data_IF_474658235511
#
_entry.id   IF_474658235511
#
_cell.length_a   1.000
_cell.length_b   1.000
_cell.length_c   1.000
_cell.angle_alpha   90.00
_cell.angle_beta   90.00
_cell.angle_gamma   90.00
#
_symmetry.space_group_name_H-M   'P 1'
#
loop_
_entity.id
_entity.type
_entity.pdbx_description
1 polymer ?
#
# COMPACT_ATOMS: atom_id res chain seq x y z
N UNK A 1 -12.01 -28.20 -10.85
CA UNK A 1 -11.60 -29.11 -9.58
C UNK A 1 -9.99 -29.01 -9.79
N UNK A 2 -9.15 -28.93 -10.88
CA UNK A 2 -7.10 -29.17 -10.79
C UNK A 2 -6.90 -27.68 -9.77
N UNK A 3 -7.54 -26.93 -9.78
CA UNK A 3 -7.28 -25.46 -9.29
C UNK A 3 -7.37 -25.42 -7.82
N UNK A 4 -8.38 -26.05 -7.25
CA UNK A 4 -8.76 -26.18 -5.85
C UNK A 4 -7.56 -27.57 -5.27
N UNK A 5 -7.65 -28.34 -6.00
CA UNK A 5 -6.89 -29.12 -5.51
C UNK A 5 -5.29 -28.84 -5.22
N UNK A 6 -4.94 -28.37 -5.80
CA UNK A 6 -3.53 -26.58 -5.85
C UNK A 6 -3.13 -26.69 -4.61
N UNK A 7 -4.39 -25.31 -4.36
CA UNK A 7 -4.10 -24.63 -3.10
C UNK A 7 -4.34 -25.57 -2.44
N UNK A 8 -5.13 -26.42 -2.11
CA UNK A 8 -5.41 -27.48 -0.78
C UNK A 8 -3.80 -28.37 -0.33
N UNK A 9 -3.19 -28.58 -1.51
CA UNK A 9 -2.31 -29.15 -1.40
C UNK A 9 -1.03 -28.42 -1.20
N UNK A 10 -0.83 -27.15 -1.28
CA UNK A 10 0.47 -25.97 -0.98
C UNK A 10 0.08 -25.88 0.71
N UNK A 11 -1.68 -25.84 1.02
CA UNK A 11 -1.70 -25.50 2.34
C UNK A 11 -1.03 -26.92 3.42
N UNK A 12 -1.57 -27.86 2.72
CA UNK A 12 -1.83 -29.45 3.29
C UNK A 12 0.28 -29.42 3.72
N UNK A 13 0.62 -29.05 2.45
CA UNK A 13 2.29 -29.27 2.38
C UNK A 13 2.85 -28.10 3.71
N UNK A 14 2.76 -26.91 3.44
CA UNK A 14 2.58 -25.42 5.21
C UNK A 14 2.53 -26.25 6.01
N UNK A 15 1.38 -26.86 6.58
CA UNK A 15 1.01 -27.32 7.79
C UNK A 15 1.82 -29.01 8.67
N UNK A 16 1.73 -29.41 7.30
CA UNK A 16 2.96 -30.71 7.26
C UNK A 16 4.35 -30.33 7.85
N UNK A 17 4.66 -29.23 7.07
CA UNK A 17 5.65 -28.73 7.56
C UNK A 17 6.37 -27.88 8.91
N UNK A 18 5.07 -27.65 9.25
CA UNK A 18 5.02 -27.02 10.91
C UNK A 18 5.10 -27.92 11.58
N UNK A 19 4.20 -28.93 11.59
CA UNK A 19 3.88 -30.15 12.07
C UNK A 19 5.09 -30.66 12.72
N UNK A 20 5.56 -30.98 11.23
CA UNK A 20 7.02 -31.75 11.40
C UNK A 20 8.20 -30.93 12.73
N UNK A 21 8.14 -29.64 11.97
CA UNK A 21 9.09 -28.66 13.16
C UNK A 21 8.55 -28.93 14.16
N UNK A 22 7.24 -28.30 14.94
CA UNK A 22 7.00 -28.77 16.29
C UNK A 22 7.14 -30.19 17.06
N UNK A 23 7.39 -31.03 16.03
CA UNK A 23 7.45 -32.88 16.88
C UNK A 23 9.00 -32.81 17.02
N UNK A 24 9.76 -32.35 15.82
CA UNK A 24 11.19 -31.93 16.32
C UNK A 24 11.56 -31.40 17.32
N UNK A 25 11.22 -30.10 17.45
CA UNK A 25 11.36 -29.36 18.51
C UNK A 25 10.84 -29.97 19.61
N UNK A 26 9.50 -30.85 20.18
CA UNK A 26 9.32 -31.45 21.38
C UNK A 26 10.45 -32.54 21.37
N UNK A 27 10.93 -33.36 20.70
CA UNK A 27 11.22 -34.59 20.85
C UNK A 27 12.81 -34.26 21.33
N UNK A 28 13.33 -32.74 20.63
CA UNK A 28 14.64 -32.72 20.73
C UNK A 28 14.72 -32.04 22.35
N UNK A 29 13.67 -31.51 22.73
CA UNK A 29 13.81 -30.70 23.95
C UNK A 29 12.73 -31.50 25.36
N UNK A 30 12.51 -32.80 24.47
CA UNK A 30 11.76 -33.87 25.74
C UNK A 30 13.14 -33.70 27.08
N UNK A 31 12.62 -33.86 28.16
CA UNK A 31 13.40 -34.01 29.41
C UNK A 31 14.28 -35.51 29.52
N UNK A 32 14.26 -36.11 29.15
CA UNK A 32 14.97 -37.71 29.25
C UNK A 32 16.09 -36.95 28.66
N UNK A 33 16.25 -36.50 27.22
CA UNK A 33 17.40 -35.66 26.33
C UNK A 33 18.07 -34.76 26.84
N UNK A 34 17.47 -33.71 27.81
CA UNK A 34 18.37 -33.00 28.68
C UNK A 34 18.85 -33.14 29.86
N UNK A 35 18.95 -34.92 30.21
CA UNK A 35 19.81 -35.63 31.43
C UNK A 35 20.73 -35.83 30.67
N UNK A 36 21.13 -35.91 29.51
CA UNK A 36 22.71 -36.17 28.99
C UNK A 36 22.92 -35.12 27.44
N UNK A 37 23.20 -33.54 27.73
CA UNK A 37 23.39 -32.97 26.54
C UNK A 37 23.91 -33.47 25.29
N UNK A 38 23.01 -33.89 24.11
CA UNK A 38 23.80 -34.69 22.93
C UNK A 38 23.40 -33.33 21.92
N UNK A 39 24.48 -33.07 21.28
CA UNK A 39 24.67 -32.09 20.32
C UNK A 39 23.44 -32.46 19.22
N UNK A 40 23.39 -33.26 18.89
CA UNK A 40 22.49 -33.79 18.16
C UNK A 40 20.56 -33.67 18.54
N UNK A 41 20.16 -33.76 19.32
CA UNK A 41 18.87 -33.17 20.25
C UNK A 41 18.74 -32.04 20.04
N UNK A 42 19.95 -31.10 21.08
CA UNK A 42 19.88 -30.10 20.64
C UNK A 42 19.44 -29.15 19.24
N UNK A 43 20.47 -29.71 18.00
CA UNK A 43 20.04 -29.01 16.88
C UNK A 43 19.00 -29.51 16.68
N UNK A 44 18.10 -30.57 16.55
CA UNK A 44 17.15 -31.44 16.13
C UNK A 44 15.91 -30.46 16.63
N UNK A 45 16.45 -29.98 18.15
CA UNK A 45 15.28 -28.62 18.52
C UNK A 45 15.16 -27.59 18.28
N UNK A 46 16.62 -26.80 17.94
CA UNK A 46 16.69 -25.41 17.62
C UNK A 46 16.36 -25.92 15.80
N UNK A 47 16.76 -26.99 14.90
CA UNK A 47 15.91 -26.91 14.01
C UNK A 47 14.52 -26.69 13.69
N UNK A 48 13.83 -28.15 14.69
CA UNK A 48 12.37 -27.66 14.53
C UNK A 48 11.70 -26.69 15.13
N UNK A 49 12.06 -25.81 15.79
CA UNK A 49 11.88 -24.40 16.74
C UNK A 49 12.01 -23.22 15.09
N UNK A 50 13.17 -23.34 14.38
CA UNK A 50 13.26 -21.95 13.45
C UNK A 50 12.26 -22.82 12.34
N UNK A 51 11.86 -24.31 12.06
CA UNK A 51 10.91 -24.79 10.99
C UNK A 51 9.49 -24.17 11.79
N UNK A 52 8.98 -24.56 12.64
CA UNK A 52 7.76 -24.65 13.20
C UNK A 52 7.74 -23.25 13.33
N UNK A 53 8.42 -22.16 13.59
CA UNK A 53 8.04 -20.82 13.70
C UNK A 53 7.59 -20.37 11.97
N UNK A 54 8.76 -20.71 10.90
CA UNK A 54 8.69 -20.19 9.88
C UNK A 54 7.41 -20.64 9.12
N UNK A 55 7.18 -21.51 9.06
CA UNK A 55 5.71 -22.10 8.32
C UNK A 55 4.80 -21.66 9.21
N UNK A 56 4.71 -21.20 10.52
CA UNK A 56 4.00 -20.68 11.24
C UNK A 56 3.12 -19.53 10.56
N UNK A 57 4.43 -18.62 10.33
CA UNK A 57 4.13 -16.85 9.80
C UNK A 57 3.82 -17.01 8.88
N UNK A 58 3.88 -18.00 7.85
CA UNK A 58 3.36 -17.68 6.32
C UNK A 58 2.49 -17.07 6.20
N UNK A 59 1.18 -17.61 6.58
CA UNK A 59 -0.12 -17.48 6.93
C UNK A 59 -0.86 -16.89 7.93
N UNK A 60 -0.59 -16.21 8.81
CA UNK A 60 -0.86 -15.57 9.95
C UNK A 60 -0.63 -14.03 9.92
N UNK A 61 -1.32 -13.18 9.93
CA UNK A 61 -1.12 -11.80 10.20
C UNK A 61 -0.72 -11.58 11.03
N UNK A 62 0.76 -10.76 11.39
CA UNK A 62 1.33 -10.26 12.72
C UNK A 62 0.39 -9.04 13.28
N UNK A 63 0.35 -9.56 14.50
CA UNK A 63 0.06 -8.24 15.20
C UNK A 63 1.03 -6.82 15.49
N UNK A 64 0.08 -5.71 15.01
CA UNK A 64 1.26 -4.15 15.14
C UNK A 64 1.39 -4.23 15.81
N UNK A 65 1.79 -4.52 17.60
CA UNK A 65 2.29 -4.78 18.48
C UNK A 65 3.37 -2.80 19.16
N UNK A 66 1.92 -2.29 18.69
CA UNK A 66 2.40 -1.02 18.90
C UNK A 66 1.66 -0.59 20.15
N UNK A 67 2.19 -0.88 21.49
CA UNK A 67 1.16 -0.58 22.68
C UNK A 67 1.76 0.53 23.26
N UNK A 68 2.96 0.97 22.76
CA UNK A 68 3.45 2.42 23.66
C UNK A 68 3.73 3.43 23.05
N UNK A 69 3.44 4.66 22.91
CA UNK A 69 4.54 5.96 22.12
C UNK A 69 5.38 6.93 23.33
N UNK A 70 6.47 7.39 22.97
CA UNK A 70 7.19 8.42 23.79
C UNK A 70 6.49 9.42 22.84
N UNK A 71 5.94 10.63 23.14
CA UNK A 71 5.64 11.74 22.35
C UNK A 71 6.47 12.90 22.57
N UNK A 72 6.56 13.68 22.02
CA UNK A 72 7.55 14.72 21.99
C UNK A 72 7.42 15.61 23.15
N UNK A 73 6.71 15.27 24.27
CA UNK A 73 6.70 16.31 25.44
C UNK A 73 7.33 14.93 26.78
N UNK A 74 7.67 14.29 26.18
CA UNK A 74 8.68 12.86 26.88
C UNK A 74 7.55 12.08 27.79
N UNK A 75 6.72 12.10 27.69
CA UNK A 75 5.72 11.30 27.95
C UNK A 75 5.71 10.00 27.13
N UNK A 76 5.14 8.52 28.28
CA UNK A 76 4.92 7.70 27.20
C UNK A 76 3.28 7.25 27.66
N UNK A 77 2.69 7.08 26.37
CA UNK A 77 1.12 7.09 25.82
C UNK A 77 0.87 5.64 25.73
N UNK A 78 -0.13 5.27 26.17
CA UNK A 78 -0.88 3.88 25.01
C UNK A 78 -1.16 4.46 23.94
N UNK A 79 -1.35 3.54 23.43
CA UNK A 79 -1.69 3.13 21.66
C UNK A 79 -2.86 2.18 21.26
N UNK A 80 -3.65 2.89 21.03
CA UNK A 80 -4.99 1.77 20.34
C UNK A 80 -5.11 1.63 19.00
N UNK A 81 -5.62 0.55 18.42
CA UNK A 81 -5.74 0.91 17.31
C UNK A 81 -7.33 1.24 17.11
N UNK A 82 -7.54 1.54 15.96
CA UNK A 82 -8.93 2.32 15.79
C UNK A 82 -9.29 1.88 14.48
N UNK A 83 -10.47 1.23 14.09
CA UNK A 83 -11.13 1.14 12.85
C UNK A 83 -11.89 1.79 12.69
N UNK A 84 -11.68 2.97 11.56
CA UNK A 84 -12.20 4.37 11.09
C UNK A 84 -13.71 3.67 10.04
N UNK A 85 -12.96 3.36 9.23
CA UNK A 85 -13.87 2.27 8.02
C UNK A 85 -13.16 1.39 8.02
N UNK A 86 -14.55 0.43 8.03
CA UNK A 86 -14.49 -0.91 7.62
C UNK A 86 -15.13 -1.43 5.57
N UNK A 87 -14.30 -2.26 5.56
CA UNK A 87 -14.49 -2.52 3.69
C UNK A 87 -14.19 -3.86 3.82
N UNK A 88 -14.83 -4.66 2.93
CA UNK A 88 -14.63 -5.91 2.64
C UNK A 88 -13.11 -6.38 2.62
N UNK A 89 -12.49 -5.81 1.60
CA UNK A 89 -11.37 -6.06 0.88
C UNK A 89 -10.41 -5.51 1.82
N UNK A 90 -10.20 -4.34 2.47
CA UNK A 90 -9.47 -3.23 3.74
C UNK A 90 -10.15 -2.23 4.44
N UNK A 91 -9.54 -2.29 5.98
CA UNK A 91 -10.05 -1.50 6.64
C UNK A 91 -9.11 0.36 6.73
N UNK A 92 -9.86 1.35 6.78
CA UNK A 92 -8.87 2.87 7.22
C UNK A 92 -8.79 2.14 9.08
N UNK A 93 -7.74 2.25 9.27
CA UNK A 93 -7.30 1.97 10.86
C UNK A 93 -6.73 3.28 11.26
N UNK A 94 -6.38 3.47 12.40
CA UNK A 94 -5.68 4.98 13.30
C UNK A 94 -5.20 4.77 14.43
N UNK A 95 -3.87 4.59 14.54
CA UNK A 95 -3.22 4.45 15.41
C UNK A 95 -3.35 5.46 16.96
N UNK A 96 -4.29 5.61 17.73
CA UNK A 96 -4.51 6.92 18.90
C UNK A 96 -3.63 6.37 20.04
N UNK A 97 -2.24 7.75 20.42
CA UNK A 97 -1.88 8.07 21.30
C UNK A 97 -3.02 8.48 22.49
N UNK A 98 -3.40 7.74 23.25
CA UNK A 98 -4.32 7.84 24.36
C UNK A 98 -3.97 9.21 25.07
N UNK A 99 -4.93 10.17 25.63
CA UNK A 99 -4.94 11.27 25.98
C UNK A 99 -3.98 12.27 25.11
N UNK A 100 -3.47 12.41 24.24
CA UNK A 100 -2.82 12.98 23.13
C UNK A 100 -3.49 13.88 22.70
N UNK A 101 -3.08 15.21 22.39
CA UNK A 101 -4.42 16.09 21.51
C UNK A 101 -3.81 15.99 20.07
N UNK A 102 -5.40 15.70 19.25
CA UNK A 102 -4.97 15.66 17.93
C UNK A 102 -3.48 16.65 17.44
N UNK A 103 -2.93 16.08 16.11
CA UNK A 103 -1.62 16.80 15.71
C UNK A 103 -2.26 17.17 15.13
N UNK A 104 -1.24 18.32 14.50
CA UNK A 104 -1.40 19.14 12.70
C UNK A 104 -1.04 18.15 12.07
N UNK A 105 0.28 17.48 12.45
CA UNK A 105 0.52 16.31 10.80
C UNK A 105 -0.68 15.30 11.07
N UNK A 106 -1.36 14.60 9.99
CA UNK A 106 -2.28 13.80 9.70
C UNK A 106 -1.61 13.16 8.64
N UNK A 107 -1.15 12.25 8.84
CA UNK A 107 -0.85 11.32 8.02
C UNK A 107 -1.42 9.50 7.66
N UNK A 108 -1.84 9.82 5.97
CA UNK A 108 -2.37 8.23 5.68
C UNK A 108 -1.14 7.57 4.92
N UNK A 109 -0.67 6.70 5.37
CA UNK A 109 -0.12 5.74 4.82
C UNK A 109 -0.34 4.45 4.14
N UNK A 110 -0.65 4.94 2.76
CA UNK A 110 -0.74 3.75 1.83
C UNK A 110 0.12 2.24 1.64
N UNK A 111 -0.37 1.03 2.46
CA UNK A 111 0.41 0.02 2.55
C UNK A 111 0.40 -1.04 1.01
N UNK A 112 1.60 -1.11 0.61
CA UNK A 112 1.34 -2.30 -0.46
C UNK A 112 0.31 -3.38 0.00
N UNK A 113 -0.18 -3.92 -1.05
CA UNK A 113 -0.66 -5.11 -1.66
C UNK A 113 -0.48 -5.96 -2.31
N UNK A 114 1.54 -6.22 -1.78
CA UNK A 114 1.88 -7.24 -3.04
C UNK A 114 2.39 -8.06 -2.21
N UNK A 115 0.99 -9.23 -1.51
CA UNK A 115 1.70 -10.20 -0.65
C UNK A 115 1.77 -9.87 0.59
N UNK A 116 2.32 -8.92 1.33
CA UNK A 116 2.63 -9.12 2.52
C UNK A 116 1.52 -8.02 3.36
N UNK A 117 1.26 -8.13 4.28
CA UNK A 117 0.38 -7.72 5.67
C UNK A 117 0.86 -6.28 6.03
N UNK A 118 0.19 -4.96 6.18
CA UNK A 118 0.27 -3.65 5.90
C UNK A 118 1.02 -3.39 7.71
N UNK A 119 1.30 -4.85 8.45
CA UNK A 119 2.19 -4.36 9.44
C UNK A 119 3.94 -4.54 8.67
N UNK A 120 4.21 -4.61 7.62
CA UNK A 120 5.54 -4.66 6.95
C UNK A 120 6.20 -3.02 7.28
N UNK A 121 4.91 -2.10 7.30
CA UNK A 121 5.46 -0.71 7.62
C UNK A 121 5.24 -0.54 9.39
N UNK A 122 5.21 -1.37 10.31
CA UNK A 122 5.33 -1.30 11.44
C UNK A 122 6.28 -0.33 12.38
N UNK A 123 7.29 -0.53 11.35
CA UNK A 123 8.66 0.37 12.02
C UNK A 123 8.45 1.93 11.52
N UNK A 124 7.84 2.37 10.18
CA UNK A 124 7.50 3.23 9.63
C UNK A 124 6.58 3.94 10.40
N UNK A 125 5.26 3.30 11.02
CA UNK A 125 4.18 3.84 11.66
C UNK A 125 4.50 4.25 12.80
N UNK A 126 5.62 3.15 13.51
CA UNK A 126 6.02 3.47 14.87
C UNK A 126 7.21 4.83 14.88
N UNK A 127 7.77 5.22 13.68
CA UNK A 127 8.70 6.56 13.77
C UNK A 127 8.04 7.24 13.57
N UNK A 128 6.96 7.68 13.26
CA UNK A 128 6.04 8.79 12.67
C UNK A 128 4.89 8.96 14.15
N UNK A 129 4.38 8.37 14.41
CA UNK A 129 3.69 8.39 16.17
C UNK A 129 4.01 9.67 16.38
N UNK A 130 5.21 9.84 17.50
CA UNK A 130 5.81 10.64 18.34
C UNK A 130 5.57 12.05 17.99
N UNK A 131 5.16 11.93 16.36
CA UNK A 131 5.30 13.45 15.82
C UNK A 131 3.84 13.35 14.58
N UNK A 132 2.99 12.32 14.56
CA UNK A 132 1.80 12.89 13.55
C UNK A 132 0.92 11.98 14.51
N UNK A 133 -0.32 12.31 13.80
CA UNK A 133 -1.48 11.13 13.82
C UNK A 133 -1.26 9.95 12.63
N UNK A 134 -1.47 8.74 12.68
CA UNK A 134 -0.87 7.75 11.95
C UNK A 134 -2.20 7.28 11.07
N UNK A 135 -2.47 7.62 10.26
CA UNK A 135 -3.90 6.19 9.36
C UNK A 135 -2.61 5.33 8.50
N UNK A 136 -3.50 3.75 8.45
CA UNK A 136 -2.75 3.03 7.41
C UNK A 136 -4.11 2.54 7.02
N UNK A 137 -4.15 2.02 5.67
CA UNK A 137 -4.70 1.17 4.38
C UNK A 137 -4.27 -0.49 5.38
N UNK A 138 -5.02 -1.21 6.01
CA UNK A 138 -5.10 -2.23 6.60
C UNK A 138 -5.78 -3.14 5.12
N UNK A 139 -5.30 -3.99 4.70
CA UNK A 139 -5.56 -4.87 3.59
C UNK A 139 -6.36 -6.13 4.22
N UNK A 140 -7.00 -6.79 3.50
CA UNK A 140 -7.81 -8.03 4.02
C UNK A 140 -6.52 -9.15 3.26
N UNK A 141 -6.58 -10.75 3.88
CA UNK A 141 -6.36 -11.81 3.14
C UNK A 141 -7.59 -11.89 2.13
N UNK A 142 -7.22 -12.20 0.58
CA UNK A 142 -8.60 -12.59 -0.23
C UNK A 142 -9.01 -14.36 -0.24
N UNK A 143 -8.57 -14.57 0.78
CA UNK A 143 -8.70 -15.99 0.98
C UNK A 143 -9.98 -15.97 2.04
N UNK A 144 -10.22 -15.68 2.83
CA UNK A 144 -11.08 -14.94 3.95
C UNK A 144 -12.12 -14.31 3.79
N UNK A 145 -12.10 -13.73 2.42
CA UNK A 145 -13.46 -12.92 2.04
C UNK A 145 -14.08 -13.72 0.99
N UNK A 146 -15.55 -13.61 1.66
CA UNK A 146 -16.44 -14.44 1.09
C UNK A 146 -16.39 -14.15 -0.95
N UNK A 147 -17.31 -15.11 -1.94
CA UNK A 147 -17.29 -14.67 -2.63
C UNK A 147 -18.48 -13.78 -3.20
N UNK A 148 -19.01 -13.69 -2.37
CA UNK A 148 -20.66 -12.46 -2.66
C UNK A 148 -20.04 -11.02 -2.49
N UNK A 149 -19.32 -10.98 -1.53
CA UNK A 149 -18.55 -9.49 -1.49
C UNK A 149 -17.93 -8.61 -2.80
N UNK A 150 -18.26 -10.05 -4.12
CA UNK A 150 -17.41 -9.56 -5.31
C UNK A 150 -16.35 -9.47 -5.65
N UNK A 151 -15.79 -9.09 -6.81
CA UNK A 151 -14.35 -8.66 -7.16
C UNK A 151 -13.56 -7.39 -6.49
N UNK A 152 -12.40 -7.78 -6.76
CA UNK A 152 -11.54 -6.31 -6.12
C UNK A 152 -10.45 -6.53 -7.36
N UNK A 153 -10.34 -5.51 -8.18
CA UNK A 153 -9.23 -4.98 -9.06
C UNK A 153 -8.25 -3.87 -8.50
N UNK A 154 -7.55 -3.32 -9.23
CA UNK A 154 -6.26 -2.05 -9.21
C UNK A 154 -7.84 -0.71 -9.17
N UNK A 155 -9.03 -0.64 -9.93
CA UNK A 155 -9.87 0.50 -9.69
C UNK A 155 -10.36 0.61 -8.84
N UNK A 156 -11.15 -0.67 -8.03
CA UNK A 156 -11.56 -0.90 -6.97
C UNK A 156 -11.05 -0.40 -5.84
N UNK A 157 -9.31 -0.60 -5.70
CA UNK A 157 -8.38 -0.24 -4.96
C UNK A 157 -8.61 0.80 -4.71
N UNK A 158 -8.51 1.82 -6.27
CA UNK A 158 -8.23 3.41 -6.25
C UNK A 158 -9.09 3.87 -5.59
N UNK A 159 -10.18 3.41 -5.92
CA UNK A 159 -11.66 3.89 -5.38
C UNK A 159 -11.69 3.67 -3.48
N UNK A 160 -11.15 2.30 -3.48
CA UNK A 160 -10.97 2.71 -1.48
C UNK A 160 -9.58 3.70 -1.67
N UNK A 161 -8.83 4.22 -1.62
CA UNK A 161 -8.04 5.04 -1.51
C UNK A 161 -8.61 6.66 -1.82
N UNK A 162 -9.55 7.08 -2.61
CA UNK A 162 -10.32 7.93 -3.00
C UNK A 162 -11.19 7.88 -1.15
N UNK A 163 -12.05 7.07 -1.43
CA UNK A 163 -13.15 6.78 -0.16
C UNK A 163 -12.22 7.28 1.25
N UNK A 164 -10.85 6.92 1.13
CA UNK A 164 -10.15 6.98 2.60
C UNK A 164 -10.03 8.28 2.43
N UNK A 165 -9.58 8.93 1.66
CA UNK A 165 -8.93 10.22 1.38
C UNK A 165 -10.03 11.31 1.71
N UNK A 166 -11.47 11.07 0.95
CA UNK A 166 -12.73 12.13 1.42
C UNK A 166 -13.13 11.49 2.96
N UNK A 167 -12.65 10.59 3.70
CA UNK A 167 -13.34 10.46 5.14
C UNK A 167 -11.98 11.50 5.76
N UNK A 168 -10.84 11.41 5.18
CA UNK A 168 -10.04 11.73 6.23
C UNK A 168 -10.13 13.59 6.13
N UNK A 169 -10.25 13.75 4.78
CA UNK A 169 -10.38 15.29 4.29
C UNK A 169 -9.52 15.88 4.10
N UNK A 170 -9.36 16.82 3.87
CA UNK A 170 -8.56 18.03 3.07
C UNK A 170 -6.98 18.36 3.33
N UNK A 171 -6.82 17.90 4.93
CA UNK A 171 -5.76 18.27 5.68
C UNK A 171 -4.96 16.93 5.97
N UNK A 172 -5.05 16.03 5.12
CA UNK A 172 -4.12 14.65 5.06
C UNK A 172 -3.13 14.63 4.57
N UNK A 173 -2.00 14.09 4.87
CA UNK A 173 -0.91 14.25 3.89
C UNK A 173 -0.36 12.47 3.75
N UNK A 174 -0.57 12.44 2.52
CA UNK A 174 -0.09 10.69 1.79
C UNK A 174 0.67 10.11 2.02
N UNK A 175 1.38 9.22 2.35
CA UNK A 175 2.87 8.45 1.83
C UNK A 175 2.47 7.21 1.41
N UNK A 176 2.68 6.96 0.17
CA UNK A 176 2.26 5.85 -0.89
C UNK A 176 3.55 5.04 -1.17
N UNK A 177 3.91 4.02 -0.03
CA UNK A 177 5.10 3.14 -0.17
C UNK A 177 5.00 1.87 -1.08
N UNK A 178 6.31 1.74 -2.01
CA UNK A 178 5.86 1.00 -3.00
C UNK A 178 4.83 0.67 -4.40
N UNK A 179 4.21 -0.51 -4.44
CA UNK A 179 3.04 -1.07 -5.67
C UNK A 179 2.02 0.14 -5.61
N UNK A 180 1.45 0.56 -4.48
CA UNK A 180 0.47 1.56 -4.25
C UNK A 180 0.20 2.88 -5.20
N UNK A 181 1.97 2.76 -5.41
CA UNK A 181 2.08 4.73 -5.28
C UNK A 181 1.58 4.98 -7.30
N UNK A 182 1.96 4.55 -8.07
CA UNK A 182 0.94 5.16 -8.97
C UNK A 182 -0.60 4.76 -8.55
N UNK A 183 -1.42 3.69 -8.30
CA UNK A 183 -2.62 4.14 -7.65
C UNK A 183 -3.21 5.30 -6.63
N UNK A 184 -2.09 5.52 -6.22
CA UNK A 184 -1.98 6.41 -5.19
C UNK A 184 -2.46 8.17 -6.19
N UNK A 185 -1.05 7.95 -6.70
CA UNK A 185 -1.32 9.15 -7.49
C UNK A 185 -2.46 8.93 -8.45
N UNK A 186 -2.98 8.16 -9.41
CA UNK A 186 -4.14 8.12 -9.98
C UNK A 186 -5.44 8.98 -8.77
N UNK A 187 -5.59 8.04 -7.85
CA UNK A 187 -6.59 9.02 -7.14
C UNK A 187 -6.59 9.81 -6.26
N UNK A 188 -5.49 10.92 -6.25
CA UNK A 188 -5.48 11.74 -6.33
C UNK A 188 -5.25 12.71 -7.76
N UNK A 189 -5.45 12.20 -8.67
CA UNK A 189 -5.44 13.17 -9.81
C UNK A 189 -7.39 12.83 -9.85
N UNK A 190 -7.85 11.42 -9.40
CA UNK A 190 -9.65 11.14 -9.54
C UNK A 190 -9.74 12.82 -8.68
N UNK A 191 -9.72 12.52 -7.51
CA UNK A 191 -9.83 13.97 -6.63
C UNK A 191 -9.50 15.23 -7.59
N UNK A 192 -8.48 15.58 -8.05
CA UNK A 192 -8.22 16.84 -8.42
C UNK A 192 -9.48 17.12 -9.43
N UNK A 193 -9.69 15.90 -10.46
CA UNK A 193 -10.97 16.36 -11.44
C UNK A 193 -12.45 16.59 -11.03
N UNK A 194 -12.59 15.40 -10.15
CA UNK A 194 -14.04 15.23 -9.54
C UNK A 194 -14.57 15.50 -8.11
N UNK A 195 -13.52 15.68 -7.40
CA UNK A 195 -13.52 16.12 -6.12
C UNK A 195 -12.41 17.06 -5.24
N UNK A 196 -12.13 18.19 -6.02
CA UNK A 196 -10.78 19.17 -5.45
C UNK A 196 -10.92 19.42 -3.87
N UNK A 197 -11.98 19.39 -3.72
CA UNK A 197 -12.23 19.36 -1.94
C UNK A 197 -11.53 18.58 -1.32
N UNK A 198 -11.11 16.92 -1.80
CA UNK A 198 -10.82 16.42 -1.02
C UNK A 198 -9.88 16.05 -1.30
N UNK A 199 -8.77 16.66 -1.83
CA UNK A 199 -7.60 16.10 -1.93
C UNK A 199 -6.81 16.21 -1.13
N UNK A 200 -5.58 15.59 -0.74
CA UNK A 200 -4.91 15.35 0.12
C UNK A 200 -3.65 16.46 0.02
N UNK A 201 -3.45 17.22 1.28
CA UNK A 201 -2.28 18.41 0.92
C UNK A 201 -1.14 18.04 0.60
N UNK A 202 -0.69 16.74 0.40
CA UNK A 202 0.55 16.56 -0.04
C UNK A 202 0.46 15.02 -0.20
N UNK A 203 1.24 14.75 -1.30
CA UNK A 203 1.60 13.22 -1.99
C UNK A 203 3.15 12.98 -1.47
N UNK A 204 3.53 11.68 -0.80
CA UNK A 204 4.90 11.19 -1.06
C UNK A 204 4.78 9.68 -1.64
N UNK A 205 5.49 9.76 -2.49
CA UNK A 205 5.33 8.54 -3.29
C UNK A 205 7.19 7.73 -2.83
N UNK A 206 7.06 6.48 -2.25
CA UNK A 206 8.01 6.48 -1.91
C UNK A 206 8.67 4.67 -2.52
N UNK A 207 9.53 4.62 -3.81
CA UNK A 207 10.04 3.42 -4.85
C UNK A 207 8.64 3.06 -5.06
N UNK A 208 7.81 3.36 -5.59
CA UNK A 208 6.98 3.12 -6.05
C UNK A 208 7.05 2.58 -7.91
N UNK A 209 6.41 1.93 -8.70
CA UNK A 209 6.65 1.83 -10.17
C UNK A 209 5.27 2.55 -10.71
N UNK A 210 5.73 3.98 -10.78
CA UNK A 210 5.14 4.89 -11.44
C UNK A 210 5.68 3.99 -12.78
N UNK A 211 6.49 4.59 -13.56
CA UNK A 211 7.07 4.06 -15.12
C UNK A 211 7.65 3.46 -15.25
N UNK A 212 7.60 1.61 -15.42
CA UNK A 212 8.21 0.49 -15.11
C UNK A 212 8.80 0.33 -16.15
N UNK A 213 8.79 1.27 -17.34
CA UNK A 213 9.68 1.39 -18.45
C UNK A 213 11.12 2.43 -17.93
N UNK A 214 10.87 3.20 -17.39
CA UNK A 214 12.18 4.31 -17.28
C UNK A 214 13.40 3.44 -16.40
N UNK A 215 12.83 2.40 -16.01
CA UNK A 215 14.68 1.36 -15.67
C UNK A 215 14.41 0.20 -15.68
N UNK A 216 14.30 -0.56 -16.31
CA UNK A 216 14.71 -2.35 -16.32
C UNK A 216 15.06 -3.14 -14.62
N UNK A 217 14.33 -3.43 -14.30
CA UNK A 217 14.55 -4.83 -13.13
C UNK A 217 13.66 -6.31 -13.00
N UNK A 218 14.42 -7.20 -12.51
CA UNK A 218 13.94 -8.71 -12.66
C UNK A 218 12.32 -8.68 -13.02
N UNK A 219 12.38 -7.58 -11.89
CA UNK A 219 10.06 -7.72 -11.66
C UNK A 219 9.64 -7.14 -13.02
N UNK A 220 9.77 -6.05 -13.63
CA UNK A 220 9.65 -5.25 -14.78
C UNK A 220 10.13 -6.35 -16.24
N UNK A 221 10.94 -7.06 -16.09
CA UNK A 221 11.37 -7.81 -17.07
C UNK A 221 10.86 -9.34 -16.71
N UNK A 222 10.38 -9.56 -15.80
CA UNK A 222 9.04 -10.99 -15.81
C UNK A 222 8.01 -10.84 -16.10
N UNK A 223 7.87 -9.52 -15.93
CA UNK A 223 6.06 -9.11 -16.05
C UNK A 223 6.00 -8.60 -17.91
N UNK A 224 7.04 -8.30 -18.34
CA UNK A 224 6.65 -7.93 -19.58
C UNK A 224 7.52 -9.36 -20.45
N UNK A 225 7.64 -10.47 -19.88
CA UNK A 225 8.32 -11.88 -20.57
C UNK A 225 7.02 -13.02 -20.87
N UNK A 226 6.05 -12.56 -19.79
CA UNK A 226 5.06 -13.74 -19.16
C UNK A 226 4.09 -13.09 -20.36
N UNK A 227 3.12 -13.59 -20.36
CA UNK A 227 1.74 -13.82 -21.45
C UNK A 227 0.71 -13.69 -19.92
N UNK A 228 -0.69 -13.15 -20.14
CA UNK A 228 -1.58 -13.23 -19.29
C UNK A 228 -2.14 -14.46 -18.65
N UNK A 229 -2.22 -15.03 -20.20
CA UNK A 229 -2.60 -16.76 -20.09
C UNK A 229 -1.67 -17.59 -18.78
N UNK A 230 -0.39 -17.53 -19.87
CA UNK A 230 0.36 -18.30 -18.86
C UNK A 230 0.61 -17.59 -17.28
N UNK A 231 0.57 -16.90 -16.90
CA UNK A 231 0.66 -15.73 -15.52
C UNK A 231 -0.54 -16.06 -15.06
N UNK A 232 -1.74 -16.66 -15.59
CA UNK A 232 -2.97 -16.90 -15.03
C UNK A 232 -3.21 -18.21 -14.65
N UNK A 233 -2.13 -19.17 -15.59
CA UNK A 233 -2.42 -20.83 -15.45
C UNK A 233 -1.03 -20.93 -14.17
N UNK A 234 -0.47 -20.18 -13.99
CA UNK A 234 0.91 -20.30 -13.10
C UNK A 234 0.64 -19.98 -11.79
N UNK A 235 0.28 -18.86 -11.29
CA UNK A 235 0.03 -18.11 -10.70
C UNK A 235 -1.08 -18.20 -9.95
N UNK A 236 -2.58 -18.21 -10.69
CA UNK A 236 -3.83 -18.34 -10.50
C UNK A 236 -4.42 -19.52 -9.77
N UNK A 237 -4.78 -19.37 -8.44
CA UNK A 237 -5.26 -20.57 -7.78
C UNK A 237 -6.66 -20.26 -7.08
N UNK A 238 -7.75 -21.67 -6.90
CA UNK A 238 -8.83 -21.24 -6.02
C UNK A 238 -8.80 -21.52 -4.56
N UNK A 239 -9.49 -21.26 -3.86
CA UNK A 239 -9.35 -20.92 -2.51
C UNK A 239 -10.31 -22.01 -1.93
N UNK A 240 -9.98 -23.11 -1.59
CA UNK A 240 -10.49 -24.31 -0.84
C UNK A 240 -11.73 -24.09 0.10
N UNK A 241 -12.21 -25.36 0.53
CA UNK A 241 -13.58 -25.10 1.27
C UNK A 241 -13.69 -24.83 3.00
N UNK A 242 -11.92 -25.15 3.69
CA UNK A 242 -11.82 -24.78 5.03
C UNK A 242 -11.87 -23.25 5.19
N UNK A 243 -11.95 -22.10 4.25
CA UNK A 243 -11.83 -20.57 4.21
C UNK A 243 -12.93 -19.99 4.05
N UNK A 244 -13.10 -18.59 4.27
CA UNK A 244 -14.74 -18.15 4.06
C UNK A 244 -14.48 -17.44 2.89
N UNK A 245 -13.56 -17.48 1.72
CA UNK A 245 -13.14 -16.83 0.71
C UNK A 245 -13.39 -18.11 -0.37
N UNK A 246 -13.89 -19.32 0.09
CA UNK A 246 -13.91 -20.43 -0.81
C UNK A 246 -14.24 -20.51 -2.08
N UNK A 247 -13.92 -20.59 -2.44
CA UNK A 247 -14.18 -20.55 -4.94
C UNK A 247 -13.76 -19.57 -5.03
N UNK A 248 -13.11 -18.22 -4.19
CA UNK A 248 -12.49 -17.12 -5.07
C UNK A 248 -11.17 -17.68 -5.39
N UNK A 249 -10.86 -16.82 -6.50
CA UNK A 249 -9.90 -16.49 -7.33
C UNK A 249 -8.99 -16.12 -6.91
N UNK A 250 -7.75 -16.37 -7.02
CA UNK A 250 -6.62 -16.05 -5.95
C UNK A 250 -4.91 -16.05 -6.11
N UNK A 251 -4.18 -15.06 -6.40
CA UNK A 251 -3.16 -15.24 -6.44
C UNK A 251 -2.19 -15.29 -5.03
N UNK A 252 -1.91 -17.07 -4.67
CA UNK A 252 -1.81 -16.89 -3.33
C UNK A 252 -0.50 -16.13 -2.85
N UNK A 253 -0.70 -16.06 -1.36
CA UNK A 253 0.50 -15.21 -0.79
C UNK A 253 1.99 -16.44 -0.44
N UNK A 254 1.92 -17.68 -0.74
CA UNK A 254 3.11 -18.83 -0.49
C UNK A 254 3.58 -18.76 -2.01
N UNK A 255 2.80 -18.74 -3.31
CA UNK A 255 3.67 -18.25 -4.45
C UNK A 255 4.51 -17.18 -4.46
N UNK A 256 3.65 -16.19 -3.68
CA UNK A 256 4.44 -14.80 -4.29
C UNK A 256 5.70 -14.61 -3.08
N UNK A 257 5.47 -15.26 -2.05
CA UNK A 257 6.91 -15.44 -1.08
C UNK A 257 7.96 -16.30 -1.29
N UNK A 258 7.73 -17.45 -2.43
CA UNK A 258 8.55 -18.38 -3.15
C UNK A 258 9.29 -17.63 -3.97
N UNK A 259 8.44 -16.39 -5.12
CA UNK A 259 9.38 -15.84 -5.99
C UNK A 259 10.03 -14.49 -5.25
N UNK A 260 9.74 -14.13 -4.18
CA UNK A 260 10.30 -13.13 -3.15
C UNK A 260 11.99 -14.01 -2.52
N UNK A 261 11.64 -14.97 -2.20
CA UNK A 261 12.88 -15.44 -1.81
C UNK A 261 14.12 -16.50 -2.54
N UNK A 262 13.59 -16.61 -4.19
CA UNK A 262 14.03 -17.05 -4.88
C UNK A 262 15.37 -15.82 -5.52
N UNK A 263 14.74 -14.59 -5.40
CA UNK A 263 15.50 -13.51 -5.85
C UNK A 263 17.12 -13.53 -4.95
N UNK A 264 17.26 -13.92 -3.59
CA UNK A 264 17.74 -13.90 -3.07
C UNK A 264 18.13 -14.85 -2.00
N UNK A 265 18.05 -16.25 -2.49
CA UNK A 265 18.33 -17.27 -2.07
C UNK A 265 19.02 -17.39 -1.14
N UNK A 266 20.32 -17.26 -1.78
CA UNK A 266 21.87 -17.82 -0.79
C UNK A 266 21.47 -16.68 0.39
N UNK A 267 21.13 -15.83 0.27
CA UNK A 267 21.35 -14.82 1.58
C UNK A 267 20.15 -15.21 2.73
N UNK A 268 19.25 -15.61 1.90
CA UNK A 268 18.13 -16.40 3.12
C UNK A 268 18.28 -17.76 3.24
N UNK A 269 18.76 -18.54 2.69
CA UNK A 269 19.24 -19.69 2.84
C UNK A 269 20.85 -19.67 4.32
N UNK A 270 21.65 -18.67 3.99
CA UNK A 270 22.37 -18.61 5.08
C UNK A 270 21.48 -18.06 6.10
N UNK A 271 21.16 -17.31 6.30
CA UNK A 271 20.40 -16.54 7.34
C UNK A 271 19.60 -17.68 8.40
N UNK A 272 18.72 -18.53 7.48
CA UNK A 272 18.02 -19.30 8.21
C UNK A 272 18.79 -20.43 8.81
N UNK A 273 19.88 -20.52 7.93
CA UNK A 273 21.30 -22.05 8.85
C UNK A 273 21.90 -20.99 9.95
N UNK A 274 22.32 -20.15 9.75
CA UNK A 274 23.19 -18.88 10.86
C UNK A 274 21.86 -19.25 12.24
N UNK A 275 20.38 -18.80 11.81
CA UNK A 275 19.56 -18.72 12.86
C UNK A 275 19.29 -20.64 14.03
N UNK A 276 19.56 -21.39 12.76
CA UNK A 276 19.73 -22.73 13.64
C UNK A 276 20.74 -22.63 14.70
N UNK A 277 21.93 -22.12 14.18
CA UNK A 277 23.35 -22.44 14.70
C UNK A 277 23.42 -21.97 16.00
N UNK A 278 22.29 -20.08 16.12
CA UNK A 278 21.99 -19.25 17.39
C UNK A 278 20.98 -20.23 18.40
N UNK A 279 20.30 -20.43 18.05
CA UNK A 279 19.33 -21.00 18.94
C UNK A 279 19.77 -22.47 19.21
N UNK A 280 20.82 -23.43 18.57
CA UNK A 280 21.61 -24.38 19.38
C UNK A 280 22.40 -24.00 20.03
N UNK A 281 22.49 -22.66 20.27
CA UNK A 281 23.96 -22.42 21.09
C UNK A 281 23.11 -21.34 22.22
N UNK A 282 21.95 -21.32 22.46
CA UNK A 282 21.20 -20.70 23.36
C UNK A 282 21.79 -19.09 22.69
N UNK A 283 21.85 -18.53 22.08
CA UNK A 283 22.36 -17.37 21.66
C UNK A 283 21.00 -16.29 21.01
N UNK A 284 19.90 -17.11 20.66
CA UNK A 284 18.81 -16.39 19.89
C UNK A 284 18.00 -16.12 21.19
N UNK A 285 17.02 -15.10 20.47
CA UNK A 285 16.23 -14.76 21.39
C UNK A 285 14.56 -14.28 20.49
N UNK A 286 13.13 -14.31 21.18
CA UNK A 286 12.24 -13.91 20.37
C UNK A 286 12.46 -12.96 19.69
N UNK A 287 12.92 -12.14 20.36
CA UNK A 287 12.72 -10.38 19.72
C UNK A 287 14.11 -10.27 18.97
N UNK A 288 15.05 -11.26 18.57
CA UNK A 288 16.14 -10.92 18.22
C UNK A 288 16.21 -10.31 16.17
N UNK A 289 17.30 -9.36 15.62
CA UNK A 289 16.89 -9.59 14.28
C UNK A 289 16.72 -10.49 13.10
N UNK A 290 16.67 -11.85 13.23
CA UNK A 290 16.48 -12.55 12.27
C UNK A 290 14.30 -12.73 12.78
N UNK A 291 14.28 -12.83 14.24
CA UNK A 291 12.67 -13.44 14.09
C UNK A 291 12.40 -12.12 14.01
N UNK A 292 12.29 -10.72 14.01
CA UNK A 292 11.96 -9.17 13.95
C UNK A 292 11.43 -9.22 12.63
N UNK A 293 12.74 -9.61 11.90
CA UNK A 293 12.53 -9.74 9.92
C UNK A 293 11.85 -10.41 9.44
N UNK A 294 12.30 -11.80 9.73
CA UNK A 294 11.12 -13.24 9.25
C UNK A 294 10.19 -13.08 10.04
N UNK A 295 9.10 -12.50 10.81
CA UNK A 295 7.87 -12.23 11.35
C UNK A 295 7.68 -11.59 10.52
N UNK A 296 7.84 -10.79 9.88
CA UNK A 296 7.13 -9.98 8.45
C UNK A 296 6.81 -10.60 7.46
N UNK A 297 8.66 -10.49 6.87
CA UNK A 297 8.86 -11.09 5.69
C UNK A 297 8.42 -12.28 5.31
N UNK A 298 8.05 -13.14 6.14
CA UNK A 298 7.14 -14.65 6.18
C UNK A 298 5.73 -14.21 6.11
N UNK A 299 4.94 -13.86 6.60
CA UNK A 299 3.66 -13.03 6.43
C UNK A 299 3.15 -12.35 5.65
N UNK A 300 2.62 -13.60 4.56
CA UNK A 300 2.01 -13.05 3.40
C UNK A 300 0.68 -13.62 3.78
N UNK A 301 -0.03 -12.47 2.51
CA UNK A 301 -2.07 -12.68 1.96
C UNK A 301 -1.79 -12.87 0.61
N UNK A 302 -3.56 -13.73 0.81
CA UNK A 302 -3.45 -13.64 -0.81
C UNK A 302 -4.20 -12.66 -1.77
N UNK A 303 -3.81 -12.25 -2.44
CA UNK A 303 -4.77 -11.18 -3.24
C UNK A 303 -5.15 -11.76 -4.33
N UNK A 304 -6.32 -11.06 -4.36
CA UNK A 304 -7.60 -11.51 -5.44
C UNK A 304 -6.88 -11.67 -7.14
N UNK A 305 -7.74 -12.60 -7.87
CA UNK A 305 -7.12 -12.79 -8.87
C UNK A 305 -7.09 -11.91 -10.04
N UNK A 306 -8.11 -10.73 -10.04
CA UNK A 306 -8.61 -10.22 -10.41
C UNK A 306 -7.68 -8.46 -9.87
N UNK A 307 -7.10 -8.68 -9.10
CA UNK A 307 -6.14 -7.45 -8.47
C UNK A 307 -4.61 -7.48 -9.36
N UNK A 308 -4.16 -8.82 -8.96
CA UNK A 308 -3.14 -9.34 -9.12
C UNK A 308 -2.55 -9.16 -11.00
N UNK A 309 -4.20 -9.47 -11.50
CA UNK A 309 -3.75 -9.86 -13.20
C UNK A 309 -3.77 -8.30 -14.03
N UNK A 310 -4.80 -7.82 -13.27
CA UNK A 310 -4.79 -6.26 -13.74
C UNK A 310 -3.32 -5.41 -12.99
N UNK A 311 -3.09 -5.56 -12.35
CA UNK A 311 -1.99 -5.20 -11.90
C UNK A 311 -0.84 -5.26 -12.43
N UNK A 312 -0.20 -6.50 -13.10
CA UNK A 312 0.77 -7.07 -13.78
C UNK A 312 -0.06 -6.02 -15.08
N UNK A 313 -0.76 -6.28 -16.02
CA UNK A 313 -1.47 -5.80 -17.34
C UNK A 313 -1.29 -4.57 -17.34
N UNK A 314 -2.10 -3.88 -16.68
CA UNK A 314 -2.36 -2.56 -16.89
C UNK A 314 -1.14 -1.36 -16.67
N UNK A 315 -0.85 -1.95 -15.21
CA UNK A 315 0.33 -1.02 -14.52
C UNK A 315 2.05 -1.34 -15.16
N UNK A 316 2.24 -2.60 -15.36
CA UNK A 316 3.66 -3.55 -15.70
C UNK A 316 3.79 -3.45 -17.48
N UNK A 317 2.21 -4.30 -17.79
CA UNK A 317 2.68 -4.40 -19.71
C UNK A 317 2.68 -3.31 -20.50
N UNK A 318 1.09 -2.59 -19.66
CA UNK A 318 0.40 -1.28 -21.01
C UNK A 318 1.17 -0.04 -20.28
N UNK A 319 1.87 -0.24 -18.64
CA UNK A 319 2.41 1.40 -18.21
C UNK A 319 1.46 2.25 -18.44
N UNK A 320 0.22 1.72 -17.85
CA UNK A 320 -1.26 3.21 -18.37
C UNK A 320 -1.33 4.13 -17.61
N UNK A 321 -0.63 4.04 -16.43
CA UNK A 321 -0.21 5.36 -15.43
C UNK A 321 1.06 6.36 -15.81
N UNK A 322 1.58 6.01 -16.67
CA UNK A 322 3.12 6.49 -16.95
C UNK A 322 2.58 6.94 -18.60
N UNK A 323 1.52 6.06 -19.23
CA UNK A 323 1.22 6.81 -20.21
C UNK A 323 -0.10 7.74 -20.31
N UNK A 324 -0.36 8.47 -18.79
CA UNK A 324 -1.62 9.09 -18.65
C UNK A 324 -2.89 8.15 -19.06
N UNK A 325 -2.88 6.98 -19.68
CA UNK A 325 -4.14 6.75 -20.24
C UNK A 325 -4.95 6.07 -18.83
N UNK A 326 -4.77 5.70 -17.94
CA UNK A 326 -5.41 4.72 -16.59
C UNK A 326 -7.24 5.43 -16.40
N UNK A 327 -7.70 4.20 -16.63
CA UNK A 327 -9.21 4.56 -16.23
C UNK A 327 -9.46 4.16 -15.01
N UNK A 328 -10.75 4.60 -14.25
CA UNK A 328 -11.22 4.01 -13.31
C UNK A 328 -12.49 4.63 -13.16
N UNK A 329 -13.66 3.52 -13.17
CA UNK A 329 -14.93 3.74 -13.17
C UNK A 329 -15.31 4.21 -14.09
N UNK A 330 -14.96 4.26 -15.69
CA UNK A 330 -15.06 4.40 -16.68
C UNK A 330 -14.69 5.96 -16.99
N UNK A 331 -13.83 6.98 -15.86
CA UNK A 331 -13.15 8.15 -16.27
C UNK A 331 -11.71 7.73 -16.47
N UNK A 332 -11.10 8.57 -17.62
CA UNK A 332 -10.00 8.49 -18.06
C UNK A 332 -9.37 9.61 -17.08
N UNK A 333 -8.19 9.20 -16.26
CA UNK A 333 -7.79 10.31 -14.95
C UNK A 333 -6.59 10.97 -16.23
N UNK A 334 -6.26 12.06 -15.94
CA UNK A 334 -5.30 13.21 -16.22
C UNK A 334 -4.47 13.71 -15.07
N UNK A 335 -3.12 13.24 -14.90
CA UNK A 335 -2.42 13.38 -13.97
C UNK A 335 -2.07 14.59 -13.89
N UNK A 336 -1.62 15.45 -15.24
CA UNK A 336 -1.74 16.48 -15.18
C UNK A 336 -2.88 17.51 -14.87
N UNK A 337 -3.79 17.12 -14.21
CA UNK A 337 -5.00 18.14 -13.25
C UNK A 337 -4.73 18.03 -12.17
N UNK A 338 -3.80 17.44 -11.63
CA UNK A 338 -2.89 17.74 -10.14
C UNK A 338 -2.77 19.39 -10.29
N UNK A 339 -2.81 19.96 -9.23
CA UNK A 339 -2.15 21.79 -9.68
C UNK A 339 -1.73 22.21 -8.31
N UNK A 340 -2.70 21.08 -7.01
CA UNK A 340 -2.58 22.13 -5.44
C UNK A 340 -2.18 21.24 -4.68
N UNK A 341 -1.58 19.80 -5.17
CA UNK A 341 -1.32 18.88 -4.18
C UNK A 341 0.36 19.00 -4.14
N UNK A 342 0.92 19.40 -3.51
CA UNK A 342 2.63 18.97 -3.39
C UNK A 342 2.88 17.54 -3.26
N UNK A 343 4.06 17.05 -4.39
CA UNK A 343 4.59 16.32 -4.58
C UNK A 343 5.94 16.13 -4.09
N UNK A 344 6.13 14.92 -3.40
CA UNK A 344 6.85 13.99 -3.24
C UNK A 344 8.16 13.01 -3.91
N UNK A 345 8.90 12.97 -4.35
CA UNK A 345 9.05 11.50 -4.54
C UNK A 345 10.51 10.98 -3.77
N UNK A 346 11.12 9.67 -3.77
CA UNK A 346 11.46 9.47 -2.54
C UNK A 346 12.02 7.76 -3.43
N UNK A 347 13.33 7.48 -3.58
CA UNK A 347 13.87 5.88 -4.15
C UNK A 347 15.16 6.19 -3.95
N UNK A 348 15.65 4.68 -3.65
CA UNK A 348 16.58 3.96 -3.21
C UNK A 348 18.26 3.80 -4.01
N UNK A 349 19.10 4.39 -4.27
CA UNK A 349 19.89 4.07 -5.34
C UNK A 349 20.75 2.97 -5.29
N UNK A 350 20.07 2.27 -4.64
CA UNK A 350 20.76 0.56 -4.98
C UNK A 350 18.92 -0.19 -4.76
N UNK A 351 17.79 0.35 -4.88
CA UNK A 351 16.53 -0.48 -5.25
C UNK A 351 16.62 -1.54 -6.15
N UNK A 352 16.28 -2.38 -6.07
CA UNK A 352 16.81 -3.76 -6.85
C UNK A 352 15.35 -4.07 -7.79
N UNK A 353 13.83 -3.28 -6.96
CA UNK A 353 12.38 -3.76 -7.06
C UNK A 353 12.04 -2.94 -7.90
N UNK A 354 12.24 -1.56 -7.53
CA UNK A 354 11.72 -0.72 -8.20
C UNK A 354 13.16 0.22 -8.56
N UNK A 355 13.68 0.05 -9.26
CA UNK A 355 14.96 1.23 -9.77
C UNK A 355 15.08 2.48 -9.71
N UNK A 356 15.94 3.45 -9.83
CA UNK A 356 16.02 4.82 -10.00
C UNK A 356 15.61 4.84 -10.97
N UNK A 357 14.74 5.95 -11.37
CA UNK A 357 14.19 6.53 -12.16
C UNK A 357 12.23 6.27 -12.30
N UNK A 358 12.03 4.91 -11.70
CA UNK A 358 10.26 4.39 -12.44
C UNK A 358 9.46 5.20 -11.19
N UNK A 359 10.08 6.19 -9.97
CA UNK A 359 9.03 6.46 -9.14
C UNK A 359 9.34 7.95 -9.88
N UNK A 360 10.35 8.60 -9.94
CA UNK A 360 10.60 10.00 -10.31
C UNK A 360 9.91 10.83 -11.21
N UNK A 361 9.30 9.39 -12.22
CA UNK A 361 8.97 9.54 -13.27
C UNK A 361 7.51 10.28 -12.92
N UNK A 362 6.86 10.54 -11.72
CA UNK A 362 5.80 10.97 -11.38
C UNK A 362 5.79 12.35 -11.47
N UNK A 363 6.61 13.37 -11.32
CA UNK A 363 7.10 14.57 -11.56
C UNK A 363 6.65 14.91 -12.84
N UNK A 364 7.05 14.13 -13.74
CA UNK A 364 7.06 14.67 -15.66
C UNK A 364 5.32 14.35 -15.80
N UNK A 365 4.94 13.73 -15.41
CA UNK A 365 3.18 13.44 -15.67
C UNK A 365 2.54 14.54 -15.09
N UNK A 366 3.04 15.33 -14.02
CA UNK A 366 2.00 16.31 -13.31
C UNK A 366 2.32 17.41 -13.52
N UNK A 367 2.24 17.82 -14.96
CA UNK A 367 2.21 19.09 -15.92
C UNK A 367 1.73 20.27 -15.19
N UNK A 368 0.49 20.08 -14.76
CA UNK A 368 -0.27 21.21 -13.98
C UNK A 368 0.51 21.58 -12.67
N UNK A 369 1.06 21.43 -12.04
CA UNK A 369 1.66 21.21 -10.61
C UNK A 369 2.81 22.36 -10.75
N UNK A 370 3.12 23.31 -9.94
CA UNK A 370 4.01 24.43 -10.30
C UNK A 370 5.49 23.60 -9.35
N UNK A 371 6.30 23.70 -10.37
CA UNK A 371 7.58 23.46 -9.47
C UNK A 371 8.28 23.30 -8.27
N UNK A 372 8.01 24.55 -7.82
CA UNK A 372 8.47 24.07 -6.03
C UNK A 372 7.10 23.79 -5.03
N UNK A 373 6.42 22.72 -5.87
CA UNK A 373 5.70 22.08 -5.47
C UNK A 373 6.36 20.54 -5.12
N UNK A 374 6.98 20.39 -6.42
CA UNK A 374 7.50 19.64 -7.00
C UNK A 374 9.10 19.20 -5.86
N UNK A 375 9.25 17.81 -5.13
CA UNK A 375 10.65 17.37 -4.89
C UNK A 375 10.63 16.00 -5.26
N UNK A 376 12.24 15.81 -5.08
CA UNK A 376 12.56 13.74 -5.42
C UNK A 376 13.56 14.04 -3.93
N UNK A 377 14.26 12.84 -4.28
CA UNK A 377 14.97 12.45 -3.53
C UNK A 377 15.46 11.04 -3.73
N UNK A 378 17.13 10.63 -3.77
CA UNK A 378 17.43 9.48 -4.20
C UNK A 378 18.50 9.47 -2.74
N UNK A 379 18.03 8.27 -2.09
CA UNK A 379 19.04 7.79 -0.71
C UNK A 379 20.21 7.06 -0.99
N UNK A 380 21.08 7.56 -1.30
CA UNK A 380 22.34 6.88 -1.51
C UNK A 380 22.58 6.01 -0.60
N UNK A 381 22.82 4.32 -1.54
CA UNK A 381 23.06 3.47 -0.47
C UNK A 381 21.93 2.59 -0.29
N UNK A 382 20.86 3.16 -0.29
CA UNK A 382 19.38 2.27 0.29
C UNK A 382 18.92 1.39 -0.52
N UNK A 383 19.07 0.52 -0.63
CA UNK A 383 17.55 -0.74 -1.41
C UNK A 383 16.31 -0.66 -1.11
N UNK A 384 15.65 -1.19 -1.18
CA UNK A 384 13.78 -1.02 -1.61
C UNK A 384 13.09 -1.06 0.21
N UNK A 385 13.57 -1.42 0.93
CA UNK A 385 13.14 -2.01 2.15
C UNK A 385 13.82 -0.54 3.33
N UNK A 386 15.28 -0.28 2.46
CA UNK A 386 15.83 0.82 3.62
C UNK A 386 14.97 2.36 3.41
N UNK A 387 14.31 2.67 2.08
CA UNK A 387 13.60 3.90 1.81
C UNK A 387 12.84 4.15 2.93
N UNK A 388 12.08 2.83 3.28
CA UNK A 388 10.37 3.26 4.33
C UNK A 388 10.60 2.53 5.46
N UNK A 389 12.04 1.80 5.59
CA UNK A 389 12.02 1.59 6.86
C UNK A 389 14.00 1.02 7.75
N UNK A 390 14.25 0.97 8.52
CA UNK A 390 15.54 1.08 8.87
C UNK A 390 16.19 2.13 9.01
N UNK A 391 17.56 2.38 9.41
CA UNK A 391 18.07 3.59 9.54
C UNK A 391 18.10 4.70 8.49
N UNK A 392 18.25 4.40 7.19
CA UNK A 392 17.98 5.54 6.33
C UNK A 392 16.74 6.22 6.55
N UNK A 393 15.55 5.25 6.08
CA UNK A 393 13.66 5.78 6.46
C UNK A 393 14.65 7.02 8.23
N UNK A 394 14.82 6.11 8.93
CA UNK A 394 15.14 6.97 10.11
C UNK A 394 15.51 8.24 10.20
N UNK A 395 16.48 8.36 9.78
CA UNK A 395 17.67 9.63 10.13
C UNK A 395 18.04 10.38 8.64
N UNK A 396 17.39 10.06 7.95
CA UNK A 396 17.44 10.92 6.24
C UNK A 396 16.26 11.12 6.03
N UNK A 397 15.04 10.17 5.86
CA UNK A 397 13.98 10.43 4.77
C UNK A 397 13.01 10.69 5.90
N UNK A 398 12.44 10.66 6.54
CA UNK A 398 11.10 10.67 7.37
C UNK A 398 11.63 11.87 8.20
N UNK A 399 12.71 12.58 8.21
CA UNK A 399 12.94 14.19 9.05
C UNK A 399 12.60 14.91 7.90
N UNK A 400 12.96 14.97 6.61
CA UNK A 400 12.91 15.32 4.98
C UNK A 400 11.38 15.14 4.65
N UNK A 401 10.31 14.37 4.94
CA UNK A 401 9.59 14.20 4.22
C UNK A 401 8.38 14.99 5.64
N UNK A 402 8.54 14.75 7.05
CA UNK A 402 8.13 15.98 7.68
C UNK A 402 8.34 17.47 7.31
N UNK A 403 9.44 17.48 7.31
CA UNK A 403 9.30 18.67 7.03
C UNK A 403 9.02 19.59 5.42
N UNK A 404 8.47 18.63 4.46
CA UNK A 404 8.27 18.51 3.04
C UNK A 404 6.65 18.93 3.51
N UNK A 405 6.27 17.99 4.35
CA UNK A 405 4.69 18.38 5.00
C UNK A 405 4.71 19.52 5.51
N UNK A 406 5.39 19.99 6.46
CA UNK A 406 5.27 21.44 7.06
C UNK A 406 5.12 22.65 6.36
N UNK A 407 6.07 22.64 5.49
CA UNK A 407 6.60 23.21 4.37
C UNK A 407 5.09 23.80 3.72
N UNK A 408 4.60 22.95 3.27
CA UNK A 408 3.07 22.70 2.61
C UNK A 408 2.09 22.97 3.41
N UNK A 409 1.89 23.30 4.57
CA UNK A 409 0.81 22.99 5.93
C UNK A 409 0.09 23.70 5.68
N UNK A 410 -1.29 24.00 5.39
CA UNK A 410 -2.22 24.93 5.60
C UNK A 410 -2.46 25.67 4.05
N UNK A 411 -1.95 25.32 3.21
CA UNK A 411 -2.00 25.62 1.60
C UNK A 411 -3.55 25.28 1.15
N UNK A 412 -3.71 23.90 1.23
CA UNK A 412 -5.03 23.55 0.88
C UNK A 412 -6.33 24.51 1.78
N UNK A 413 -6.05 24.80 2.67
CA UNK A 413 -6.87 25.05 3.30
C UNK A 413 -7.28 26.92 3.07
N UNK A 414 -5.97 27.66 3.02
CA UNK A 414 -6.20 28.91 2.68
C UNK A 414 -6.75 29.24 1.46
N UNK A 415 -6.06 28.11 0.46
CA UNK A 415 -6.57 27.65 -1.21
C UNK A 415 -8.73 27.88 -1.30
N UNK A 416 -8.64 26.58 -0.30
CA UNK A 416 -10.12 26.50 -0.11
C UNK A 416 -10.76 27.75 0.05
N UNK A 417 -10.50 28.53 0.88
CA UNK A 417 -11.18 29.52 1.76
C UNK A 417 -10.95 30.53 0.56
N UNK A 418 -10.36 30.64 0.14
CA UNK A 418 -9.92 31.79 -1.22
C UNK A 418 -10.68 31.17 -1.98
N UNK A 419 -11.44 30.12 -2.37
CA UNK A 419 -12.09 29.69 -3.64
C UNK A 419 -13.26 29.43 -3.75
N UNK A 420 -13.86 29.22 -1.98
CA UNK A 420 -14.96 29.81 -1.44
C UNK A 420 -15.41 31.54 -1.48
N UNK A 421 -14.43 32.33 -0.85
CA UNK A 421 -14.79 33.46 -1.28
C UNK A 421 -14.85 33.87 -2.62
N UNK A 422 -14.08 33.63 -3.79
CA UNK A 422 -14.52 33.85 -4.76
C UNK A 422 -15.51 33.67 -5.38
N UNK A 423 -16.13 32.24 -5.19
CA UNK A 423 -17.31 31.84 -5.76
C UNK A 423 -18.35 32.55 -5.09
N UNK A 424 -18.47 33.24 -3.85
CA UNK A 424 -19.66 33.42 -3.14
C UNK A 424 -19.22 35.34 -3.53
N UNK A 425 -18.29 35.22 -3.93
CA UNK A 425 -18.44 37.39 -4.49
C UNK A 425 -19.10 37.09 -5.81
N UNK A 426 -18.44 35.50 -6.77
CA UNK A 426 -19.43 35.37 -8.01
C UNK A 426 -21.01 35.42 -8.02
N UNK A 427 -21.22 34.72 -6.86
CA UNK A 427 -22.74 34.77 -6.94
C UNK A 427 -23.69 36.11 -6.63
N UNK A 428 -22.72 36.95 -5.67
CA UNK A 428 -23.05 38.39 -5.31
C UNK A 428 -22.76 39.16 -6.36
N UNK A 429 -22.02 38.99 -7.29
CA UNK A 429 -22.32 40.23 -8.07
C UNK A 429 -23.71 40.45 -9.10
N UNK A 430 -24.18 41.37 -8.62
CA UNK A 430 -25.34 41.71 -8.90
C UNK A 430 -25.51 41.53 -10.83
N UNK A 431 -26.44 41.09 -10.67
CA UNK A 431 -26.84 41.03 -12.79
C UNK A 431 -27.47 42.12 -13.24
N UNK A 432 -26.34 42.72 -13.24
CA UNK A 432 -26.86 44.33 -14.11
C UNK A 432 -25.77 44.31 -15.28
N UNK A 433 -26.16 43.74 -15.99
CA UNK A 433 -26.32 43.95 -17.75
C UNK A 433 -26.78 43.23 -18.53
N UNK A 434 -28.03 43.08 -18.77
CA UNK A 434 -29.09 42.61 -19.65
C UNK A 434 -30.63 43.02 -19.71
N UNK A 435 -30.26 44.36 -19.90
CA UNK A 435 -31.58 45.44 -20.57
C UNK A 435 -31.35 46.52 -20.93
N UNK A 436 -30.77 46.31 -22.56
CA UNK A 436 -30.83 47.34 -23.32
C UNK A 436 -30.84 46.94 -24.58
N UNK A 437 -31.87 46.68 -25.65
CA UNK A 437 -31.93 46.65 -26.80
C UNK A 437 -32.94 46.12 -27.32
N UNK A 438 -34.14 46.58 -27.33
CA UNK A 438 -35.29 46.74 -27.91
C UNK A 438 -35.23 47.56 -29.42
N UNK A 439 -35.35 47.20 -30.50
CA UNK A 439 -36.12 48.53 -31.33
C UNK A 439 -37.18 47.82 -31.82
N UNK A 440 -37.38 49.06 -31.77
CA UNK A 440 -39.34 49.72 -32.05
C UNK A 440 -39.24 49.16 -33.72
N UNK A 441 -40.38 48.60 -33.98
CA UNK A 441 -41.40 49.31 -35.47
C UNK A 441 -42.30 48.17 -35.43
N UNK A 442 -43.66 48.64 -35.24
CA UNK A 442 -44.75 48.65 -36.52
C UNK A 442 -44.56 48.00 -37.32
N UNK A 443 -45.83 47.22 -37.83
CA UNK A 443 -46.91 47.06 -38.76
C UNK A 443 -47.40 45.78 -39.12
N UNK A 444 -48.81 45.67 -39.43
CA UNK A 444 -49.62 45.06 -39.41
C UNK A 444 -49.38 43.93 -40.30
N UNK A 445 -50.53 43.22 -39.98
CA UNK A 445 -51.51 42.33 -41.30
C UNK A 445 -51.68 40.85 -41.45
N UNK A 446 -52.44 40.65 -40.85
CA UNK A 446 -53.22 39.29 -41.30
C UNK A 446 -53.80 37.77 -40.94
N UNK A 447 -54.84 37.59 -40.20
CA UNK A 447 -55.20 36.59 -40.32
C UNK A 447 -56.13 35.94 -41.60
N UNK A 448 -56.64 34.81 -41.82
CA UNK A 448 -56.44 33.67 -41.38
C UNK A 448 -56.31 32.47 -41.63
N UNK A 449 -56.35 31.47 -41.35
CA UNK A 449 -57.13 30.05 -41.82
C UNK A 449 -56.61 28.58 -41.45
N UNK A 450 -57.37 28.09 -40.67
CA UNK A 450 -57.62 26.40 -40.89
C UNK A 450 -56.17 25.63 -41.18
N UNK A 451 -56.14 24.34 -39.68
CA UNK A 451 -56.66 22.88 -40.04
C UNK A 451 -56.97 22.07 -41.10
N UNK A 452 -57.58 20.31 -41.06
CA UNK A 452 -56.23 19.60 -40.79
C UNK A 452 -55.92 19.26 -41.24
N UNK A 453 -54.71 17.75 -40.95
CA UNK A 453 -55.19 16.49 -40.86
C UNK A 453 -53.75 16.36 -39.91
#
# INVERSE_FOLDING_TARGET
MRYMATYDLMETLRNTNQWLGATAAALGSYPATALAPNPFFQMMAAWGDVTERTFHRMTVKPDWGINTVVTKDGRERLVEVEKLVERPFGDLIKFNAVGRAPRERRILLVAPMSGHYATLLRSTVNSLLPEADVYVTDWHNARDIPVSEGKFDIEDYTLYLVDFMRHLGPDINVIAVCQPAPLTLAATAYLAELDPEAQPQTLTLIGGPIDPDAAATDVTDFGRRVTMGQLEEMAIQRVGFKYSGAGRMVYPGLLQLAGFMSMNAEMHSKAFADQIMRVTKGEASDHDKHNTFYDEYLAVMDMTAEFYLSTVERLFKDSEVARNAFVVNGHKIDIGKVTDVAVKTVEGSKDDITAPGQCVAALDLLTGLPEEKKASHLEPGAGHYGIFAGKSWRNNIRPMVLDFIDQNAGTHAKQAEKKRAEKAKAKTAPAAAKAKAEPSSSDEGGLPTRIPV
#
